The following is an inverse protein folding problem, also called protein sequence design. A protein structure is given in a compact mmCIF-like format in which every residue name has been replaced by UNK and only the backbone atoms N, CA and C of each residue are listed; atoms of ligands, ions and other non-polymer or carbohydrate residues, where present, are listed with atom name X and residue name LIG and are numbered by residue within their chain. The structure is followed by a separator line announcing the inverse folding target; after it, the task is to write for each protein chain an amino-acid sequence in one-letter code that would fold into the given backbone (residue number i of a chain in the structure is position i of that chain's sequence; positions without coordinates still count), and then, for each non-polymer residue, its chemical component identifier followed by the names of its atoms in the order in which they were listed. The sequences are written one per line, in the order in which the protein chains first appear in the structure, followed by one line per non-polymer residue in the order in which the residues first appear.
data_IF_040883435508
#
_entry.id   IF_040883435508
#
_cell.length_a   1.000
_cell.length_b   1.000
_cell.length_c   1.000
_cell.angle_alpha   90.00
_cell.angle_beta   90.00
_cell.angle_gamma   90.00
#
_symmetry.space_group_name_H-M   'P 1'
#
loop_
_entity.id
_entity.type
_entity.pdbx_description
1 polymer ?
#
# COMPACT_ATOMS: atom_id res chain seq x y z
N UNK A 1 -2.38 5.72 -14.68
CA UNK A 1 -2.07 6.12 -15.55
C UNK A 1 -0.68 5.66 -16.01
N UNK A 2 -0.75 5.05 -17.34
CA UNK A 2 0.32 4.38 -18.13
C UNK A 2 1.62 5.16 -18.53
N UNK A 3 2.92 4.74 -18.47
CA UNK A 3 3.86 5.81 -18.90
C UNK A 3 4.82 4.62 -19.25
N UNK A 4 5.79 4.90 -20.79
CA UNK A 4 6.65 3.78 -20.77
C UNK A 4 8.24 4.70 -20.20
N UNK A 5 8.46 5.83 -19.14
CA UNK A 5 9.50 6.12 -18.94
C UNK A 5 8.88 6.75 -17.51
N UNK A 6 9.69 6.82 -16.70
CA UNK A 6 9.32 7.30 -15.31
C UNK A 6 8.59 8.97 -15.24
N UNK A 7 7.35 9.04 -15.13
CA UNK A 7 6.61 10.02 -15.09
C UNK A 7 7.76 11.17 -14.29
N UNK A 8 7.75 12.49 -14.60
CA UNK A 8 8.41 13.57 -14.03
C UNK A 8 7.97 13.85 -12.65
N UNK A 9 8.56 14.64 -12.02
CA UNK A 9 7.79 15.25 -10.57
C UNK A 9 6.36 16.11 -10.82
N UNK A 10 6.54 16.88 -11.97
CA UNK A 10 5.59 18.00 -12.48
C UNK A 10 4.45 17.22 -13.04
N UNK A 11 4.29 15.91 -13.51
CA UNK A 11 3.47 15.19 -13.86
C UNK A 11 2.72 14.04 -12.96
N UNK A 12 3.51 13.79 -11.89
CA UNK A 12 3.27 13.51 -10.87
C UNK A 12 2.19 14.37 -10.08
N UNK A 13 2.44 15.57 -9.83
CA UNK A 13 1.76 16.49 -8.90
C UNK A 13 0.44 16.90 -9.57
N UNK A 14 0.72 17.19 -10.96
CA UNK A 14 -0.71 17.31 -11.69
C UNK A 14 -2.03 16.04 -11.75
N UNK A 15 -1.05 14.95 -11.88
CA UNK A 15 -2.00 13.42 -11.46
C UNK A 15 -2.57 13.31 -9.96
N UNK A 16 -1.67 13.88 -9.49
CA UNK A 16 -2.89 13.71 -7.80
C UNK A 16 -3.34 14.72 -8.02
N UNK A 17 -3.62 16.22 -8.10
CA UNK A 17 -4.31 17.13 -8.18
C UNK A 17 -5.20 16.91 -8.41
N UNK A 18 -5.29 16.11 -9.56
CA UNK A 18 -6.56 15.36 -10.17
C UNK A 18 -7.40 14.80 -9.79
N UNK A 19 -6.87 13.92 -8.78
CA UNK A 19 -7.10 12.93 -7.99
C UNK A 19 -7.73 13.36 -6.64
N UNK A 20 -7.19 14.86 -5.93
CA UNK A 20 -7.55 15.07 -4.45
C UNK A 20 -8.62 15.25 -4.33
N UNK A 21 -9.54 15.43 -5.07
CA UNK A 21 -11.27 15.55 -4.49
C UNK A 21 -12.12 15.00 -5.46
N UNK A 22 -11.63 13.40 -5.76
CA UNK A 22 -12.39 12.49 -6.06
C UNK A 22 -12.74 11.20 -5.16
N UNK A 23 -13.98 11.35 -5.18
CA UNK A 23 -14.28 9.51 -4.45
C UNK A 23 -13.17 8.90 -4.38
N UNK A 24 -13.18 7.48 -3.60
CA UNK A 24 -12.80 6.36 -3.69
C UNK A 24 -13.19 5.72 -4.86
N UNK A 25 -12.54 4.54 -5.38
CA UNK A 25 -13.00 3.77 -6.47
C UNK A 25 -13.75 2.68 -5.82
N UNK A 26 -14.10 2.52 -4.71
CA UNK A 26 -14.57 1.48 -4.35
C UNK A 26 -15.33 1.73 -2.99
N UNK A 27 -16.26 0.87 -2.75
CA UNK A 27 -16.91 0.76 -0.91
C UNK A 27 -16.43 -0.43 -0.13
N UNK A 28 -16.62 -0.26 1.12
CA UNK A 28 -16.42 -0.71 1.79
C UNK A 28 -15.09 -0.10 2.79
N UNK A 29 -15.02 1.13 2.67
CA UNK A 29 -13.97 2.05 3.42
C UNK A 29 -14.02 1.64 5.40
N UNK A 30 -12.41 1.39 5.33
CA UNK A 30 -12.21 0.62 6.44
C UNK A 30 -12.53 -0.73 6.69
N UNK A 31 -12.94 -1.38 5.71
CA UNK A 31 -12.89 -2.83 5.73
C UNK A 31 -11.83 -3.83 6.40
N UNK A 32 -10.62 -3.27 5.90
CA UNK A 32 -9.00 -4.32 6.18
C UNK A 32 -9.19 -3.72 7.93
N UNK A 33 -9.58 -2.83 8.45
CA UNK A 33 -9.60 -2.37 9.91
C UNK A 33 -10.80 -3.32 10.45
N UNK A 34 -11.81 -3.62 10.19
CA UNK A 34 -12.78 -4.37 10.25
C UNK A 34 -13.11 -5.80 10.32
N UNK A 35 -11.92 -6.29 9.69
CA UNK A 35 -12.27 -7.80 9.01
C UNK A 35 -13.31 -7.73 7.73
N UNK A 36 -14.46 -6.52 7.52
CA UNK A 36 -15.19 -7.18 6.32
C UNK A 36 -14.32 -6.84 4.79
N UNK A 37 -15.00 -7.59 4.13
CA UNK A 37 -14.46 -7.89 2.73
C UNK A 37 -14.82 -7.97 1.90
N UNK A 38 -15.80 -6.84 0.98
CA UNK A 38 -17.03 -6.83 0.36
C UNK A 38 -17.03 -8.13 -1.03
N UNK A 39 -17.96 -8.28 -1.02
CA UNK A 39 -18.02 -9.92 -2.05
C UNK A 39 -17.25 -9.27 -3.22
N UNK A 40 -16.95 -10.37 -3.50
CA UNK A 40 -15.89 -10.44 -5.78
C UNK A 40 -14.82 -9.84 -5.42
N UNK A 41 -13.92 -8.96 -4.02
CA UNK A 41 -12.85 -8.51 -4.11
C UNK A 41 -12.07 -10.13 -4.05
N UNK A 42 -10.67 -9.75 -4.23
CA UNK A 42 -9.75 -11.31 -3.85
C UNK A 42 -8.91 -10.42 -2.97
N UNK A 43 -8.29 -11.43 -1.92
CA UNK A 43 -8.48 -11.26 -0.66
C UNK A 43 -6.79 -11.15 -0.45
N UNK A 44 -5.76 -10.44 -0.58
CA UNK A 44 -4.26 -10.93 -0.25
C UNK A 44 -4.06 -10.44 1.43
N UNK A 45 -3.32 -11.52 2.05
CA UNK A 45 -3.33 -11.46 3.82
C UNK A 45 -1.34 -11.97 3.69
N UNK A 46 -0.78 -11.03 4.34
CA UNK A 46 0.68 -11.32 4.07
C UNK A 46 1.41 -10.78 5.85
N UNK A 47 1.80 -12.00 6.30
CA UNK A 47 2.44 -11.36 7.64
C UNK A 47 4.08 -11.97 7.94
N UNK A 48 4.75 -11.31 8.49
CA UNK A 48 5.93 -11.75 9.11
C UNK A 48 6.37 -10.98 10.15
N UNK A 49 6.88 -12.01 11.10
CA UNK A 49 7.84 -11.57 12.70
C UNK A 49 8.98 -11.02 12.14
N UNK A 50 8.92 -9.35 12.79
CA UNK A 50 10.36 -8.86 12.42
C UNK A 50 11.35 -9.09 13.41
N UNK A 51 10.59 -9.36 14.69
CA UNK A 51 11.93 -9.31 16.42
C UNK A 51 10.63 -9.53 17.37
N UNK A 52 11.55 -8.86 18.01
CA UNK A 52 10.74 -9.21 19.18
C UNK A 52 11.27 -7.85 20.49
N UNK A 53 10.84 -6.82 20.98
CA UNK A 53 10.68 -6.20 22.25
C UNK A 53 10.06 -4.73 21.22
N UNK A 54 10.00 -3.78 22.87
CA UNK A 54 9.90 -2.14 22.27
C UNK A 54 11.01 -1.80 21.12
N UNK A 55 12.08 -1.84 21.20
CA UNK A 55 12.92 -1.44 20.18
C UNK A 55 12.37 -1.85 18.76
N UNK A 56 12.50 -3.12 18.34
CA UNK A 56 12.03 -3.40 17.20
C UNK A 56 10.98 -2.78 16.64
N UNK A 57 9.56 -2.69 17.48
CA UNK A 57 8.34 -2.33 17.33
C UNK A 57 8.84 -0.87 16.94
N UNK A 58 9.73 0.07 17.02
CA UNK A 58 9.99 1.30 17.11
C UNK A 58 10.47 1.77 15.65
N UNK A 59 11.55 0.23 15.74
CA UNK A 59 12.18 0.47 13.90
C UNK A 59 10.92 0.17 13.27
N UNK A 60 10.28 -0.86 13.50
CA UNK A 60 9.18 -1.04 12.36
C UNK A 60 8.42 -0.41 12.06
N UNK A 61 8.18 0.71 13.17
CA UNK A 61 7.42 2.18 13.27
C UNK A 61 8.12 2.98 12.24
N UNK A 62 9.28 3.04 12.78
CA UNK A 62 10.28 4.28 11.73
C UNK A 62 10.13 3.79 10.15
N UNK A 63 10.40 2.26 10.12
CA UNK A 63 9.80 1.66 8.51
C UNK A 63 8.96 1.94 7.60
N UNK A 64 7.67 1.93 8.53
CA UNK A 64 6.49 2.34 7.86
C UNK A 64 6.57 3.92 7.76
N UNK A 65 6.85 4.85 8.39
CA UNK A 65 6.81 6.17 8.46
C UNK A 65 8.07 6.54 7.29
N UNK A 66 8.65 5.36 6.65
CA UNK A 66 9.65 6.03 5.61
C UNK A 66 9.58 5.38 4.47
N UNK A 67 8.02 4.38 4.10
CA UNK A 67 7.43 4.07 3.16
C UNK A 67 8.48 2.94 2.82
N UNK A 68 9.32 2.14 3.63
CA UNK A 68 9.86 0.95 3.76
C UNK A 68 8.88 -0.21 2.78
N UNK A 69 7.84 -0.09 3.49
CA UNK A 69 6.46 -1.26 2.94
C UNK A 69 6.13 -0.99 1.43
N UNK A 70 7.05 0.01 0.51
CA UNK A 70 7.30 0.22 -0.85
C UNK A 70 8.35 -0.33 -0.94
N UNK A 71 8.80 -1.35 -1.52
CA UNK A 71 10.54 -1.79 -2.16
C UNK A 71 10.76 -1.13 -3.30
N UNK A 72 12.06 -0.63 -3.71
CA UNK A 72 12.71 0.10 -4.71
C UNK A 72 13.14 -1.28 -5.37
N UNK A 73 13.58 -1.00 -6.77
CA UNK A 73 13.35 0.11 -7.84
C UNK A 73 12.11 -0.42 -8.59
N UNK A 74 11.43 -0.89 -7.94
CA UNK A 74 9.81 -1.45 -8.83
C UNK A 74 8.53 -1.19 -8.21
N UNK A 75 8.70 -0.49 -7.23
CA UNK A 75 7.49 0.31 -6.06
C UNK A 75 7.89 1.45 -5.73
N UNK A 76 7.59 2.89 -5.70
CA UNK A 76 7.75 3.49 -4.86
C UNK A 76 6.93 4.61 -4.62
N UNK A 77 6.20 4.77 -3.29
CA UNK A 77 5.83 6.14 -3.02
C UNK A 77 6.28 7.58 -3.40
N UNK A 78 4.88 8.46 -3.91
CA UNK A 78 5.54 10.27 -4.66
C UNK A 78 4.22 10.69 -3.77
N UNK A 79 4.48 11.87 -2.92
CA UNK A 79 6.02 12.20 -2.47
C UNK A 79 6.56 11.13 -1.72
N UNK A 80 7.32 11.01 -1.43
CA UNK A 80 8.30 10.10 -0.33
C UNK A 80 7.87 11.03 1.17
N UNK A 81 7.99 12.12 0.94
CA UNK A 81 7.84 12.97 2.12
C UNK A 81 6.69 13.20 2.74
N UNK A 82 5.51 12.33 1.99
CA UNK A 82 3.90 12.41 2.52
C UNK A 82 3.68 11.81 4.17
N UNK A 83 3.23 12.81 4.55
CA UNK A 83 3.30 12.10 6.37
C UNK A 83 2.18 11.37 6.23
N UNK A 84 1.70 10.30 7.23
CA UNK A 84 0.71 9.37 7.05
C UNK A 84 -0.21 10.43 8.01
N UNK A 85 -1.28 10.67 7.42
CA UNK A 85 -2.62 10.80 8.05
C UNK A 85 -3.46 10.76 7.06
N UNK A 86 -4.82 10.63 7.48
CA UNK A 86 -5.87 10.73 6.94
C UNK A 86 -6.19 11.99 6.05
N UNK A 87 -6.79 11.12 4.43
CA UNK A 87 -7.18 12.42 4.09
C UNK A 87 -5.57 12.78 2.77
N UNK A 88 -4.20 12.10 2.65
CA UNK A 88 -3.66 12.72 2.09
C UNK A 88 -3.54 11.70 1.11
N UNK A 89 -3.49 12.72 -0.20
CA UNK A 89 -3.48 11.45 -1.51
C UNK A 89 -1.66 11.20 -2.28
N UNK A 90 -1.79 10.41 -2.56
CA UNK A 90 -0.12 10.05 -2.82
C UNK A 90 -0.31 8.72 -4.19
N UNK A 91 0.82 9.03 -4.79
CA UNK A 91 1.08 7.84 -5.67
C UNK A 91 1.58 6.73 -5.37
N UNK A 92 1.27 5.64 -6.14
CA UNK A 92 2.07 4.60 -5.78
C UNK A 92 2.58 3.81 -7.42
N UNK A 93 4.34 4.57 -7.35
CA UNK A 93 4.60 3.71 -8.48
C UNK A 93 4.57 2.51 -8.80
N UNK A 94 4.62 1.97 -9.89
CA UNK A 94 4.79 0.55 -10.16
C UNK A 94 5.57 0.36 -11.26
N UNK A 95 6.81 -0.56 -11.77
CA UNK A 95 7.13 -1.04 -13.03
C UNK A 95 7.22 -2.33 -12.81
N UNK A 96 6.20 -2.75 -14.18
CA UNK A 96 6.26 -3.65 -14.56
C UNK A 96 6.59 -3.83 -16.34
N UNK A 97 6.98 -4.76 -16.52
CA UNK A 97 7.76 -5.20 -18.17
C UNK A 97 8.47 -3.91 -18.64
N UNK A 98 9.68 -3.23 -18.28
CA UNK A 98 9.56 -1.29 -18.20
C UNK A 98 8.23 -0.42 -18.44
N UNK A 99 7.14 -0.72 -18.05
CA UNK A 99 5.99 0.05 -17.98
C UNK A 99 5.96 1.09 -17.11
N UNK A 100 5.71 2.04 -16.61
CA UNK A 100 5.35 2.41 -15.35
C UNK A 100 4.39 2.71 -15.44
N UNK A 101 3.60 2.27 -14.39
CA UNK A 101 2.05 2.30 -13.43
C UNK A 101 2.09 3.98 -12.13
N UNK A 102 1.21 4.39 -12.71
CA UNK A 102 1.32 5.98 -11.76
C UNK A 102 -0.10 5.80 -11.00
N UNK A 103 -0.54 4.98 -9.95
CA UNK A 103 -2.00 4.82 -9.63
C UNK A 103 -1.43 5.65 -7.83
N UNK A 104 -3.02 6.46 -8.46
CA UNK A 104 -3.75 7.18 -7.00
C UNK A 104 -4.20 6.64 -6.40
N UNK A 105 -4.23 6.89 -4.49
CA UNK A 105 -4.39 6.12 -3.31
C UNK A 105 -4.75 7.42 -2.09
N UNK A 106 -5.71 7.09 -1.31
CA UNK A 106 -6.00 7.86 -0.51
C UNK A 106 -5.80 7.76 0.56
N UNK A 107 -4.99 8.02 1.75
CA UNK A 107 -4.88 7.52 2.73
C UNK A 107 -6.23 7.64 3.83
N UNK A 108 -7.21 6.47 4.24
CA UNK A 108 -8.22 6.62 4.97
C UNK A 108 -8.40 6.40 6.02
N UNK A 109 -7.79 5.86 6.99
CA UNK A 109 -7.22 5.89 8.60
C UNK A 109 -5.63 5.50 8.98
N UNK A 110 -5.57 5.77 9.80
CA UNK A 110 -4.25 5.51 10.70
C UNK A 110 -4.54 4.80 12.07
N UNK A 111 -3.50 4.17 12.03
CA UNK A 111 -3.36 3.32 14.10
C UNK A 111 -2.37 3.35 14.10
N UNK A 112 -2.70 4.48 15.62
CA UNK A 112 -1.64 4.57 16.66
C UNK A 112 -1.86 4.38 17.69
N UNK A 113 -1.84 3.41 18.32
CA UNK A 113 -2.02 2.41 19.44
C UNK A 113 -0.24 2.10 20.31
N UNK A 114 -0.56 2.03 21.64
CA UNK A 114 0.88 2.04 22.19
C UNK A 114 1.39 0.92 21.72
N UNK A 115 0.73 -0.58 20.93
CA UNK A 115 1.59 -1.85 20.65
C UNK A 115 0.97 -2.01 19.42
N UNK A 116 0.63 -0.95 18.18
CA UNK A 116 0.22 -0.99 17.24
C UNK A 116 0.42 0.47 16.43
N UNK A 117 0.68 0.46 14.97
CA UNK A 117 0.89 1.50 14.41
C UNK A 117 1.10 0.91 12.84
N UNK A 118 0.05 1.69 11.91
CA UNK A 118 0.02 1.66 10.79
C UNK A 118 -1.04 2.33 9.54
N UNK A 119 -1.46 2.08 8.77
CA UNK A 119 -2.33 2.99 8.13
C UNK A 119 -3.32 2.38 7.15
N UNK A 120 -3.88 2.23 6.24
CA UNK A 120 -4.61 1.80 4.95
C UNK A 120 -4.74 3.03 4.43
N UNK A 121 -4.26 2.77 2.85
CA UNK A 121 -4.89 3.76 1.44
C UNK A 121 -6.18 2.80 0.81
N UNK A 122 -6.90 3.62 0.36
CA UNK A 122 -8.11 3.15 -0.60
C UNK A 122 -7.56 3.85 -1.90
N UNK A 123 -8.14 3.20 -2.74
CA UNK A 123 -7.61 3.37 -4.36
C UNK A 123 -8.81 4.86 -5.08
N UNK A 124 -8.25 5.60 -5.62
CA UNK A 124 -8.90 6.72 -6.45
C UNK A 124 -9.25 6.18 -8.38
N UNK A 125 -10.22 6.96 -8.50
CA UNK A 125 -10.19 6.57 -10.27
C UNK A 125 -8.80 6.68 -10.96
N UNK A 126 -7.80 7.01 -10.56
CA UNK A 126 -5.81 6.61 -11.27
C UNK A 126 -5.82 5.52 -10.90
N UNK A 127 -6.05 4.68 -10.19
CA UNK A 127 -5.26 3.67 -10.11
C UNK A 127 -5.68 2.39 -10.41
N UNK A 128 -5.40 1.67 -10.90
CA UNK A 128 -5.34 0.36 -12.09
C UNK A 128 -6.21 -0.96 -11.62
N UNK A 129 -5.98 -0.58 -10.46
CA UNK A 129 -7.06 -1.38 -9.10
C UNK A 129 -8.31 -0.87 -8.85
N UNK A 130 -8.87 -1.45 -7.84
CA UNK A 130 -9.69 -0.55 -6.81
C UNK A 130 -10.09 -1.58 -5.67
N UNK A 131 -9.37 -1.12 -4.43
CA UNK A 131 -10.45 -1.36 -2.74
C UNK A 131 -8.82 -0.70 -1.87
N UNK A 132 -8.81 -1.53 -0.65
CA UNK A 132 -8.18 -1.47 0.33
C UNK A 132 -6.78 -2.12 0.59
N UNK A 133 -6.25 -1.34 1.06
CA UNK A 133 -5.13 -2.16 1.73
C UNK A 133 -4.14 -1.51 2.94
N UNK A 134 -3.90 -1.96 4.14
CA UNK A 134 -3.69 -1.66 5.20
C UNK A 134 -2.33 -2.85 5.15
N UNK A 135 -1.67 -1.79 6.16
CA UNK A 135 -0.38 -2.08 5.95
C UNK A 135 -0.05 -1.44 7.85
N UNK A 136 0.56 -2.54 8.84
CA UNK A 136 0.87 -2.77 9.86
C UNK A 136 1.45 -3.41 10.84
N UNK A 137 2.25 -2.68 11.78
CA UNK A 137 3.59 -3.39 12.75
C UNK A 137 2.47 -3.36 13.88
N UNK A 138 2.28 -4.77 14.46
CA UNK A 138 2.09 -5.22 16.04
C UNK A 138 2.91 -5.69 16.92
N UNK A 139 3.06 -5.40 18.09
CA UNK A 139 3.95 -5.38 19.06
C UNK A 139 2.97 -6.58 20.23
N UNK A 140 3.31 -7.62 20.41
CA UNK A 140 1.77 -8.82 20.68
C UNK A 140 2.96 -9.10 22.26
N UNK A 141 1.68 -9.70 22.69
CA UNK A 141 2.03 -9.93 24.63
C UNK A 141 3.05 -10.83 24.36
N UNK A 142 3.32 -11.74 23.86
CA UNK A 142 4.95 -12.82 24.08
C UNK A 142 5.94 -11.76 23.42
N UNK A 143 6.31 -10.57 23.47
CA UNK A 143 7.24 -9.68 23.06
C UNK A 143 7.04 -9.81 21.63
N UNK A 144 7.27 -10.35 20.82
CA UNK A 144 6.92 -10.66 19.19
C UNK A 144 6.69 -9.58 18.52
N UNK A 145 7.10 -8.93 17.63
CA UNK A 145 6.68 -7.77 16.57
C UNK A 145 6.51 -8.39 15.31
N UNK A 146 5.28 -8.14 14.77
CA UNK A 146 4.68 -8.34 13.65
C UNK A 146 4.93 -7.37 12.75
N UNK A 147 4.84 -7.84 11.17
CA UNK A 147 4.42 -7.18 10.23
C UNK A 147 3.18 -7.74 9.42
N UNK A 148 2.27 -6.63 9.24
CA UNK A 148 0.89 -7.47 8.16
C UNK A 148 0.80 -6.45 7.28
N UNK A 149 0.17 -7.02 6.55
CA UNK A 149 -0.01 -6.69 5.23
C UNK A 149 -1.65 -7.21 4.90
N UNK A 150 -2.74 -6.46 5.02
CA UNK A 150 -4.06 -6.77 4.76
C UNK A 150 -4.79 -6.08 3.19
N UNK A 151 -4.78 -6.97 2.29
CA UNK A 151 -5.53 -6.12 1.25
C UNK A 151 -6.56 -6.72 0.69
N UNK A 152 -8.01 -5.93 0.18
CA UNK A 152 -8.92 -6.90 -0.65
C UNK A 152 -9.13 -5.91 -1.95
N UNK A 153 -8.97 -6.03 -3.25
CA UNK A 153 -8.76 -5.62 -4.69
C UNK A 153 -9.22 -6.34 -5.69
N UNK A 154 -9.58 -5.69 -6.73
CA UNK A 154 -10.26 -6.10 -7.89
C UNK A 154 -10.08 -4.89 -9.36
N UNK A 155 -9.76 -6.03 -10.26
CA UNK A 155 -9.43 -4.85 -11.59
C UNK A 155 -10.21 -4.31 -11.65
N UNK A 156 -9.86 -2.79 -12.35
CA UNK A 156 -10.51 -1.45 -12.79
C UNK A 156 -9.94 -1.29 -13.98
N UNK A 157 -8.83 -1.72 -14.06
CA UNK A 157 -8.32 -1.12 -15.77
C UNK A 157 -8.36 -2.29 -16.97
N UNK A 158 -9.02 -2.62 -17.93
CA UNK A 158 -9.34 -2.96 -18.74
C UNK A 158 -7.68 -3.79 -19.25
N UNK A 159 -6.65 -2.97 -19.38
CA UNK A 159 -5.35 -4.20 -19.14
C UNK A 159 -5.46 -5.26 -17.64
N UNK A 160 -5.43 -4.41 -16.60
CA UNK A 160 -5.63 -5.60 -15.55
C UNK A 160 -6.28 -6.78 -15.52
N UNK A 161 -7.70 -6.26 -16.05
CA UNK A 161 -8.84 -7.39 -16.15
C UNK A 161 -7.90 -8.42 -17.10
N UNK A 162 -7.66 -8.00 -18.52
CA UNK A 162 -7.15 -9.04 -19.13
C UNK A 162 -5.59 -9.64 -19.02
N UNK A 163 -5.03 -8.92 -18.49
CA UNK A 163 -3.98 -9.44 -18.00
C UNK A 163 -3.93 -9.71 -16.71
N UNK A 164 -5.25 -10.07 -15.68
CA UNK A 164 -5.12 -10.42 -14.57
C UNK A 164 -4.91 -11.59 -13.80
N UNK A 165 -4.42 -12.48 -14.48
CA UNK A 165 -3.03 -13.23 -13.96
C UNK A 165 -1.38 -12.98 -13.58
N UNK A 166 -1.39 -12.01 -13.89
CA UNK A 166 -0.17 -11.16 -14.55
C UNK A 166 -0.22 -10.46 -13.04
N UNK A 167 -1.40 -9.88 -12.90
CA UNK A 167 -1.71 -8.67 -12.10
C UNK A 167 -1.85 -9.20 -10.68
N UNK A 168 -2.32 -10.53 -10.67
CA UNK A 168 -2.08 -11.65 -8.89
C UNK A 168 -0.85 -12.13 -8.82
N UNK A 169 0.46 -12.40 -9.72
CA UNK A 169 1.40 -12.46 -9.82
C UNK A 169 2.44 -11.58 -8.97
N UNK A 170 1.63 -10.31 -9.54
CA UNK A 170 2.98 -8.67 -9.03
C UNK A 170 2.31 -8.49 -7.74
N UNK A 171 1.50 -8.80 -7.59
CA UNK A 171 0.68 -8.54 -5.92
C UNK A 171 1.21 -9.82 -5.00
N UNK A 172 1.55 -11.19 -4.90
CA UNK A 172 2.24 -12.00 -4.87
C UNK A 172 3.47 -11.69 -4.88
N UNK A 173 4.33 -11.33 -6.03
CA UNK A 173 5.83 -10.12 -5.48
C UNK A 173 5.71 -9.88 -4.57
N UNK A 174 5.04 -8.56 -4.91
CA UNK A 174 4.62 -7.17 -3.81
C UNK A 174 5.12 -7.70 -2.13
N UNK A 175 3.68 -8.29 -2.26
CA UNK A 175 4.08 -9.04 -0.39
C UNK A 175 5.17 -9.59 0.08
N UNK A 176 5.54 -10.29 -0.77
CA UNK A 176 7.29 -11.05 -0.44
C UNK A 176 8.26 -10.02 0.05
N UNK A 177 8.19 -9.21 -1.44
CA UNK A 177 9.36 -7.89 -1.42
C UNK A 177 9.02 -6.73 -0.17
N UNK A 178 7.86 -6.25 0.17
CA UNK A 178 7.36 -5.69 1.54
C UNK A 178 7.78 -6.23 2.36
N UNK A 179 7.37 -7.59 2.70
CA UNK A 179 7.82 -8.70 4.28
C UNK A 179 8.96 -8.30 3.65
N UNK A 180 10.07 -8.93 3.08
CA UNK A 180 11.38 -8.35 3.18
C UNK A 180 11.86 -7.26 3.27
N UNK A 181 11.64 -5.98 2.97
CA UNK A 181 11.95 -4.91 3.34
C UNK A 181 11.52 -4.18 4.52
N UNK A 182 10.65 -5.32 4.82
CA UNK A 182 10.06 -4.16 6.60
C UNK A 182 11.25 -5.35 7.38
N UNK A 183 11.29 -6.77 7.05
CA UNK A 183 12.50 -7.26 8.21
C UNK A 183 13.91 -6.56 7.96
N UNK A 184 14.45 -6.64 7.14
CA UNK A 184 15.65 -5.80 6.68
C UNK A 184 16.31 -4.24 7.15
N UNK A 185 14.61 -3.63 8.07
CA UNK A 185 14.72 -2.10 8.42
C UNK A 185 14.20 -3.05 9.88
N UNK A 186 14.34 -3.90 10.26
CA UNK A 186 14.22 -4.07 11.60
C UNK A 186 15.32 -5.03 12.36
#
# INVERSE_FOLDING_TARGET
MLRLRRPSPEVVRSFLASQQTLALSYDGEGGTNRGETPRGYAVDHNRQRLGSGAEAFERAKMAIRQWRTFPAPWTVIEPVTTPIEVGQVLAVHVRIFGIWWLNATRIVYVIDEPRRFGFAYGTLPGHAERGEERFTVEWLDDDTVWYDVLAFSRPRHPLARLGYPLARMFQRRFGRASKASMAAAV
#
